data_IF_879415058970
#
_entry.id   IF_879415058970
#
_cell.length_a   1.000
_cell.length_b   1.000
_cell.length_c   1.000
_cell.angle_alpha   90.00
_cell.angle_beta   90.00
_cell.angle_gamma   90.00
#
_symmetry.space_group_name_H-M   'P 1'
#
loop_
_entity.id
_entity.type
_entity.pdbx_description
1 polymer ?
#
# COMPACT_ATOMS: atom_id res chain seq x y z
N UNK A 1 -6.23 -2.43 4.62
CA UNK A 1 -6.63 -2.19 2.99
C UNK A 1 -7.81 -3.30 3.17
N UNK A 2 -9.08 -3.24 2.37
CA UNK A 2 -9.75 -3.85 2.35
C UNK A 2 -9.66 -4.89 1.15
N UNK A 3 -9.79 -6.22 1.62
CA UNK A 3 -9.24 -7.39 0.83
C UNK A 3 -10.63 -7.84 -0.11
N UNK A 4 -10.51 -7.13 -1.51
CA UNK A 4 -11.53 -7.67 -2.18
C UNK A 4 -11.22 -8.73 -2.64
N UNK A 5 -12.47 -9.77 -2.78
CA UNK A 5 -11.98 -11.10 -2.77
C UNK A 5 -12.42 -11.40 -4.72
N UNK A 6 -12.02 -12.08 -5.06
CA UNK A 6 -12.54 -12.31 -6.95
C UNK A 6 -13.80 -12.04 -7.21
N UNK A 7 -14.66 -13.10 -5.86
CA UNK A 7 -15.92 -13.53 -5.75
C UNK A 7 -16.56 -12.25 -5.62
N UNK A 8 -16.72 -11.28 -4.58
CA UNK A 8 -16.99 -10.48 -4.36
C UNK A 8 -16.75 -9.85 -5.54
N UNK A 9 -15.81 -8.88 -6.19
CA UNK A 9 -15.53 -8.44 -7.50
C UNK A 9 -16.49 -8.83 -8.30
N UNK A 10 -16.74 -10.39 -8.80
CA UNK A 10 -17.81 -10.80 -9.69
C UNK A 10 -19.23 -10.32 -9.30
N UNK A 11 -19.73 -10.29 -8.11
CA UNK A 11 -20.89 -9.72 -7.80
C UNK A 11 -20.76 -8.37 -7.65
N UNK A 12 -20.04 -7.89 -7.51
CA UNK A 12 -19.89 -6.48 -8.05
C UNK A 12 -20.39 -6.03 -9.73
N UNK A 13 -19.85 -6.89 -10.25
CA UNK A 13 -20.21 -6.81 -11.88
C UNK A 13 -21.11 -7.21 -12.35
N UNK A 14 -22.10 -8.56 -11.71
CA UNK A 14 -23.11 -8.88 -11.84
C UNK A 14 -24.10 -7.16 -11.34
N UNK A 15 -23.80 -7.21 -10.37
CA UNK A 15 -25.10 -5.95 -10.16
C UNK A 15 -25.10 -4.93 -10.89
N UNK A 16 -23.71 -4.71 -11.30
CA UNK A 16 -23.99 -3.23 -11.91
C UNK A 16 -23.61 -3.38 -13.83
N UNK A 17 -23.65 -4.72 -14.29
CA UNK A 17 -24.03 -4.62 -15.83
C UNK A 17 -24.53 -6.52 -15.66
N UNK A 18 -25.65 -6.68 -15.61
CA UNK A 18 -26.36 -7.95 -15.48
C UNK A 18 -26.07 -8.70 -17.04
N UNK A 19 -26.42 -7.56 -17.90
CA UNK A 19 -25.85 -8.06 -20.01
C UNK A 19 -24.62 -8.60 -19.85
N UNK A 20 -23.67 -8.43 -19.52
CA UNK A 20 -22.52 -8.85 -19.99
C UNK A 20 -22.44 -10.06 -19.54
N UNK A 21 -21.76 -10.87 -19.89
CA UNK A 21 -21.45 -12.02 -20.64
C UNK A 21 -20.50 -12.61 -19.47
N UNK A 22 -20.62 -14.12 -18.55
CA UNK A 22 -20.25 -14.25 -17.81
C UNK A 22 -18.38 -14.12 -17.50
N UNK A 23 -18.11 -14.85 -18.72
CA UNK A 23 -16.51 -14.63 -19.11
C UNK A 23 -16.07 -13.29 -19.16
N UNK A 24 -16.48 -12.00 -19.67
CA UNK A 24 -16.54 -10.90 -19.16
C UNK A 24 -16.43 -10.42 -17.74
N UNK A 25 -17.15 -11.01 -17.27
CA UNK A 25 -17.10 -10.42 -15.30
C UNK A 25 -16.52 -11.31 -14.94
N UNK A 26 -15.58 -12.30 -15.30
CA UNK A 26 -14.52 -12.71 -14.68
C UNK A 26 -13.30 -12.74 -15.37
N UNK A 27 -12.83 -12.25 -16.33
CA UNK A 27 -12.12 -11.57 -16.70
C UNK A 27 -11.82 -10.06 -16.71
N UNK A 28 -12.79 -9.16 -16.09
CA UNK A 28 -12.74 -7.91 -15.56
C UNK A 28 -12.51 -8.44 -14.31
N UNK A 29 -13.10 -9.35 -13.09
CA UNK A 29 -12.27 -9.48 -11.89
C UNK A 29 -11.09 -9.96 -11.46
N UNK A 30 -10.82 -10.65 -12.25
CA UNK A 30 -9.26 -11.70 -12.37
C UNK A 30 -8.37 -10.07 -12.56
N UNK A 31 -9.02 -9.03 -13.63
CA UNK A 31 -7.53 -7.83 -13.82
C UNK A 31 -7.65 -6.88 -12.65
N UNK A 32 -8.50 -6.37 -12.48
CA UNK A 32 -8.91 -5.66 -10.99
C UNK A 32 -8.21 -6.15 -9.63
N UNK A 33 -8.89 -7.70 -9.71
CA UNK A 33 -7.96 -8.45 -8.21
C UNK A 33 -6.20 -7.76 -8.19
N UNK A 34 -5.87 -8.42 -10.09
CA UNK A 34 -4.24 -8.55 -10.07
C UNK A 34 -3.73 -6.58 -9.58
N UNK A 35 -4.81 -5.16 -10.35
CA UNK A 35 -4.26 -4.15 -9.96
C UNK A 35 -4.75 -3.86 -8.79
N UNK A 36 -5.48 -4.03 -7.77
CA UNK A 36 -5.51 -4.19 -6.07
C UNK A 36 -4.24 -4.51 -5.64
N UNK A 37 -4.22 -5.58 -5.85
CA UNK A 37 -2.70 -6.22 -5.23
C UNK A 37 -1.56 -5.88 -5.55
N UNK A 38 -1.46 -5.10 -6.70
CA UNK A 38 -0.20 -4.61 -7.33
C UNK A 38 0.16 -3.51 -6.58
N UNK A 39 -1.44 -2.42 -6.14
CA UNK A 39 -1.15 -1.16 -5.65
C UNK A 39 -0.84 -1.67 -3.82
N UNK A 40 -1.65 -2.39 -3.47
CA UNK A 40 -1.19 -2.66 -1.75
C UNK A 40 0.38 -3.14 -1.67
N UNK A 41 1.05 -3.87 -2.35
CA UNK A 41 1.98 -4.40 -2.12
C UNK A 41 3.03 -2.89 -2.56
N UNK A 42 2.89 -2.18 -3.35
CA UNK A 42 2.96 -0.59 -3.68
C UNK A 42 3.35 0.55 -2.60
N UNK A 43 2.02 0.19 -1.96
CA UNK A 43 2.19 0.97 -0.80
C UNK A 43 2.07 0.33 0.45
N UNK A 44 2.01 -0.98 0.98
CA UNK A 44 3.10 -1.35 1.80
C UNK A 44 4.71 -1.26 1.43
N UNK A 45 5.24 -1.27 0.41
CA UNK A 45 6.86 -0.52 -0.15
C UNK A 45 7.10 0.45 0.38
N UNK A 46 6.04 1.02 0.04
CA UNK A 46 6.27 3.46 0.14
C UNK A 46 6.33 3.00 1.76
N UNK A 47 5.29 2.70 2.46
CA UNK A 47 5.51 2.74 4.21
C UNK A 47 6.37 2.05 4.61
N UNK A 48 6.77 0.92 4.25
CA UNK A 48 8.41 0.52 5.07
C UNK A 48 9.35 1.43 4.77
N UNK A 49 9.42 2.04 3.30
CA UNK A 49 10.33 2.94 2.95
C UNK A 49 10.11 3.94 3.65
N UNK A 50 8.95 5.05 4.21
CA UNK A 50 9.11 6.07 4.68
C UNK A 50 9.22 5.79 6.58
N UNK A 51 9.07 4.97 6.99
CA UNK A 51 8.87 4.15 8.16
C UNK A 51 10.62 3.84 8.37
N UNK A 52 11.18 2.86 7.68
CA UNK A 52 12.42 2.70 7.82
C UNK A 52 13.17 4.08 7.50
N UNK A 53 12.96 5.10 6.73
CA UNK A 53 14.15 6.35 6.67
C UNK A 53 13.75 7.09 7.69
N UNK A 54 12.22 7.37 8.25
CA UNK A 54 12.23 7.89 9.86
C UNK A 54 12.82 7.60 11.01
N UNK A 55 12.87 5.86 11.00
CA UNK A 55 13.84 5.50 11.96
C UNK A 55 15.23 5.20 11.81
N UNK A 56 15.51 5.59 11.07
CA UNK A 56 17.47 5.62 10.89
C UNK A 56 17.59 7.36 11.01
N UNK A 57 16.82 8.50 10.78
CA UNK A 57 16.77 9.35 11.34
C UNK A 57 16.79 9.69 12.95
N UNK A 58 16.04 8.81 13.77
CA UNK A 58 15.91 9.61 15.01
C UNK A 58 16.60 8.94 15.49
N UNK A 59 17.50 7.23 14.93
CA UNK A 59 18.33 6.56 15.72
C UNK A 59 19.38 7.45 15.21
N UNK A 60 20.08 8.52 14.36
CA UNK A 60 21.00 9.39 14.18
C UNK A 60 20.58 10.40 15.08
N UNK A 61 19.83 11.07 15.34
CA UNK A 61 19.92 12.24 15.98
C UNK A 61 19.70 12.03 17.54
N UNK A 62 19.31 10.55 17.93
CA UNK A 62 19.39 9.81 18.93
C UNK A 62 21.31 9.59 19.45
N UNK A 63 21.75 8.89 18.63
CA UNK A 63 23.53 8.69 18.27
C UNK A 63 24.18 10.16 18.64
N UNK A 64 23.49 11.44 18.06
CA UNK A 64 24.53 12.41 17.87
C UNK A 64 24.38 12.94 19.49
N UNK A 65 22.92 13.03 19.95
CA UNK A 65 22.45 13.50 21.13
C UNK A 65 23.15 13.12 22.21
N UNK A 66 23.76 11.17 22.16
CA UNK A 66 24.13 10.99 23.26
C UNK A 66 25.85 11.28 23.75
N UNK A 67 26.21 10.99 22.15
CA UNK A 67 28.14 11.34 21.94
C UNK A 67 28.41 12.69 21.78
N UNK A 68 27.25 13.92 21.31
CA UNK A 68 27.65 15.32 21.39
C UNK A 68 27.35 15.93 22.23
N UNK A 69 26.29 16.19 23.41
CA UNK A 69 25.71 16.60 23.89
C UNK A 69 24.19 17.78 23.85
N UNK A 70 24.72 18.03 22.54
CA UNK A 70 23.54 18.76 21.78
C UNK A 70 23.64 18.83 20.44
N UNK A 71 22.53 18.61 19.37
CA UNK A 71 22.72 18.56 18.07
C UNK A 71 21.79 20.27 17.91
N UNK A 72 22.85 20.98 17.12
CA UNK A 72 22.58 21.92 16.35
C UNK A 72 21.83 21.95 15.17
N UNK A 73 21.32 20.97 14.76
CA UNK A 73 20.50 20.52 13.32
C UNK A 73 19.33 20.38 13.44
N UNK A 74 18.89 21.51 13.19
CA UNK A 74 16.98 21.39 12.56
C UNK A 74 16.79 20.74 11.19
N UNK A 75 16.79 19.34 11.76
CA UNK A 75 16.26 18.27 10.50
C UNK A 75 14.87 19.00 9.95
N UNK A 76 14.42 19.26 8.94
CA UNK A 76 13.37 19.77 8.34
C UNK A 76 12.85 18.47 7.35
#
# INVERSE_FOLDING_TARGET
MFYYTIAMLQDMYRREQPNWPEEKIQNMARRIHKLLNTLDVHWRRSNKRYYQRNIDLYSNYLIEMTVNGTTNKVFE
#
